data_IF_107600002782
#
_entry.id   IF_107600002782
#
_cell.length_a   1.000
_cell.length_b   1.000
_cell.length_c   1.000
_cell.angle_alpha   90.00
_cell.angle_beta   90.00
_cell.angle_gamma   90.00
#
_symmetry.space_group_name_H-M   'P 1'
#
loop_
_entity.id
_entity.type
_entity.pdbx_description
1 polymer ?
#
# COMPACT_ATOMS: atom_id res chain seq x y z
N UNK A 1 -32.38 -47.12 -27.60
CA UNK A 1 -32.51 -47.01 -26.05
C UNK A 1 -31.66 -46.59 -25.22
N UNK A 2 -31.46 -45.58 -24.30
CA UNK A 2 -29.99 -45.27 -23.94
C UNK A 2 -30.36 -46.08 -22.51
N UNK A 3 -28.93 -47.11 -22.36
CA UNK A 3 -28.93 -47.69 -21.05
C UNK A 3 -29.16 -46.40 -19.81
N UNK A 4 -29.52 -47.31 -19.01
CA UNK A 4 -29.94 -46.01 -17.73
C UNK A 4 -28.36 -45.79 -16.94
N UNK A 5 -27.36 -46.46 -17.32
CA UNK A 5 -26.09 -46.24 -17.18
C UNK A 5 -25.48 -44.80 -18.29
N UNK A 6 -25.88 -44.66 -19.18
CA UNK A 6 -25.93 -43.57 -20.52
C UNK A 6 -26.23 -42.05 -19.51
N UNK A 7 -27.48 -42.39 -19.27
CA UNK A 7 -28.21 -40.87 -17.90
C UNK A 7 -27.25 -40.74 -17.00
N UNK A 8 -26.71 -41.60 -16.42
CA UNK A 8 -26.11 -41.89 -14.82
C UNK A 8 -24.89 -41.08 -15.14
N UNK A 9 -23.85 -41.68 -16.22
CA UNK A 9 -22.65 -40.97 -16.59
C UNK A 9 -22.93 -39.13 -16.85
N UNK A 10 -23.89 -39.00 -17.51
CA UNK A 10 -24.05 -37.69 -18.39
C UNK A 10 -24.14 -36.96 -17.52
N UNK A 11 -25.36 -37.38 -16.56
CA UNK A 11 -25.74 -36.38 -15.21
C UNK A 11 -24.40 -35.98 -14.33
N UNK A 12 -23.18 -37.14 -13.76
CA UNK A 12 -22.67 -37.08 -13.18
C UNK A 12 -21.21 -35.89 -14.09
N UNK A 13 -21.07 -36.18 -14.75
CA UNK A 13 -20.05 -35.17 -15.43
C UNK A 13 -20.91 -34.08 -15.68
N UNK A 14 -22.17 -33.55 -16.08
CA UNK A 14 -22.76 -32.54 -15.36
C UNK A 14 -22.61 -31.58 -14.29
N UNK A 15 -22.95 -32.98 -13.16
CA UNK A 15 -22.14 -32.53 -11.85
C UNK A 15 -21.04 -31.76 -11.70
N UNK A 16 -19.98 -33.14 -12.34
CA UNK A 16 -18.40 -31.94 -12.39
C UNK A 16 -18.17 -31.17 -12.32
N UNK A 17 -18.85 -30.74 -14.32
CA UNK A 17 -18.98 -29.39 -14.67
C UNK A 17 -19.43 -28.00 -14.06
N UNK A 18 -20.61 -28.63 -13.41
CA UNK A 18 -20.96 -27.37 -12.89
C UNK A 18 -20.88 -27.26 -11.40
N UNK A 19 -20.22 -28.20 -10.36
CA UNK A 19 -18.72 -28.07 -9.32
C UNK A 19 -18.08 -27.35 -9.70
N UNK A 20 -17.18 -27.64 -10.85
CA UNK A 20 -15.84 -26.48 -11.71
C UNK A 20 -16.36 -25.16 -11.81
N UNK A 21 -17.39 -24.95 -12.28
CA UNK A 21 -18.06 -23.42 -12.39
C UNK A 21 -18.20 -22.53 -11.35
N UNK A 22 -19.01 -23.53 -10.29
CA UNK A 22 -18.60 -22.98 -9.18
C UNK A 22 -17.83 -22.44 -8.34
N UNK A 23 -16.48 -23.38 -8.23
CA UNK A 23 -15.19 -22.88 -7.67
C UNK A 23 -14.62 -22.09 -8.37
N UNK A 24 -14.90 -21.90 -9.65
CA UNK A 24 -14.46 -20.68 -10.89
C UNK A 24 -14.86 -19.57 -10.20
N UNK A 25 -16.19 -19.76 -10.15
CA UNK A 25 -17.10 -18.46 -9.66
C UNK A 25 -16.53 -18.27 -8.06
N UNK A 26 -16.72 -18.71 -7.05
CA UNK A 26 -15.74 -18.75 -5.57
C UNK A 26 -14.65 -18.27 -5.39
N UNK A 27 -13.32 -18.44 -6.06
CA UNK A 27 -12.36 -17.81 -6.64
C UNK A 27 -12.44 -16.30 -7.33
N UNK A 28 -13.18 -16.10 -8.09
CA UNK A 28 -13.56 -15.11 -8.58
C UNK A 28 -13.94 -13.83 -7.56
N UNK A 29 -14.98 -14.46 -6.90
CA UNK A 29 -16.00 -13.91 -5.86
C UNK A 29 -14.65 -13.28 -4.60
N UNK A 30 -14.25 -14.28 -4.26
CA UNK A 30 -12.94 -14.24 -3.03
C UNK A 30 -11.46 -13.59 -3.58
N UNK A 31 -11.86 -13.36 -4.63
CA UNK A 31 -10.36 -12.42 -4.98
C UNK A 31 -11.09 -11.14 -4.87
N UNK A 32 -12.02 -10.53 -5.54
CA UNK A 32 -12.86 -9.37 -5.51
C UNK A 32 -12.94 -9.16 -4.18
N UNK A 33 -13.24 -10.02 -3.00
CA UNK A 33 -13.15 -9.60 -1.61
C UNK A 33 -12.14 -9.18 -1.28
N UNK A 34 -11.27 -9.78 -1.76
CA UNK A 34 -9.56 -9.89 -1.53
C UNK A 34 -8.89 -8.06 -1.55
N UNK A 35 -9.37 -8.20 -3.02
CA UNK A 35 -8.64 -6.93 -3.37
C UNK A 35 -10.03 -5.27 -2.11
N UNK A 36 -11.01 -5.51 -2.42
CA UNK A 36 -11.70 -4.61 -1.57
C UNK A 36 -11.07 -4.22 0.03
N UNK A 37 -10.82 -5.69 0.88
CA UNK A 37 -10.60 -6.18 2.02
C UNK A 37 -8.74 -5.33 1.87
N UNK A 38 -8.08 -5.29 1.67
CA UNK A 38 -6.89 -4.67 0.84
C UNK A 38 -7.09 -3.49 0.33
N UNK A 39 -7.96 -2.69 -0.13
CA UNK A 39 -7.97 -1.28 0.27
C UNK A 39 -8.67 -0.87 1.11
N UNK A 40 -9.68 -1.41 1.95
CA UNK A 40 -9.86 -1.09 3.39
C UNK A 40 -9.03 -0.70 4.34
N UNK A 41 -7.76 -1.90 4.33
CA UNK A 41 -6.99 -1.52 5.17
C UNK A 41 -5.69 -0.58 4.70
N UNK A 42 -5.36 -0.11 3.53
CA UNK A 42 -4.72 0.99 3.25
C UNK A 42 -5.39 2.20 3.15
N UNK A 43 -6.67 2.36 3.41
CA UNK A 43 -7.49 3.76 3.51
C UNK A 43 -7.26 3.45 4.70
N UNK A 44 -7.41 2.89 5.59
CA UNK A 44 -7.26 2.83 7.12
C UNK A 44 -5.94 3.17 7.93
N UNK A 45 -4.68 2.70 6.93
CA UNK A 45 -3.63 3.38 6.96
C UNK A 45 -2.89 4.76 6.85
N UNK A 46 -3.79 5.15 5.85
CA UNK A 46 -3.52 6.26 5.08
C UNK A 46 -4.83 7.69 6.58
N UNK A 47 -5.71 6.81 6.26
CA UNK A 47 -6.44 7.65 7.79
C UNK A 47 -5.85 7.91 8.97
N UNK A 48 -5.22 6.97 9.80
CA UNK A 48 -3.99 6.66 10.83
C UNK A 48 -3.22 7.30 10.47
N UNK A 49 -2.36 7.82 9.57
CA UNK A 49 -1.35 9.20 9.16
C UNK A 49 -2.07 10.27 9.24
N UNK A 50 -2.87 10.77 8.43
CA UNK A 50 -3.64 11.71 8.18
C UNK A 50 -4.31 12.29 9.51
N UNK A 51 -5.06 11.24 10.89
CA UNK A 51 -5.41 12.03 11.63
C UNK A 51 -4.54 12.09 12.89
N UNK A 52 -3.10 11.72 12.57
CA UNK A 52 -2.04 12.73 13.35
C UNK A 52 -1.94 14.15 13.60
N UNK A 53 -2.14 14.54 12.52
CA UNK A 53 -2.10 16.01 11.80
C UNK A 53 -3.63 16.82 12.15
N UNK A 54 -4.60 16.38 13.05
CA UNK A 54 -5.41 17.12 13.74
C UNK A 54 -4.46 17.02 15.30
N UNK A 55 -3.96 16.97 15.43
CA UNK A 55 -2.96 17.64 16.71
C UNK A 55 -2.31 18.75 16.00
N UNK A 56 -2.71 20.31 16.48
CA UNK A 56 -1.97 21.18 15.45
C UNK A 56 -0.28 21.45 16.38
N UNK A 57 0.04 20.95 17.47
CA UNK A 57 1.18 20.89 17.97
C UNK A 57 2.14 20.10 16.68
N UNK A 58 2.08 19.19 16.77
CA UNK A 58 2.52 17.60 15.31
C UNK A 58 2.10 18.44 13.94
N UNK A 59 1.46 19.32 13.58
CA UNK A 59 1.09 19.37 12.54
C UNK A 59 1.67 21.01 12.23
N UNK A 60 2.15 21.89 13.05
CA UNK A 60 3.90 22.52 12.68
C UNK A 60 5.27 22.31 13.24
N UNK A 61 5.23 21.19 13.70
CA UNK A 61 6.58 20.37 14.00
C UNK A 61 6.76 20.29 12.48
N UNK A 62 5.56 19.35 12.01
CA UNK A 62 5.50 18.81 10.53
C UNK A 62 6.07 19.94 9.23
N UNK A 63 5.01 21.37 9.36
CA UNK A 63 5.42 22.29 8.69
C UNK A 63 7.11 22.96 8.66
N UNK A 64 7.37 22.95 10.33
CA UNK A 64 8.76 23.49 10.52
C UNK A 64 10.08 22.58 9.85
N UNK A 65 9.67 21.02 9.94
CA UNK A 65 10.53 19.40 9.22
C UNK A 65 10.44 19.80 7.86
N UNK A 66 9.51 20.41 7.64
CA UNK A 66 9.27 20.08 5.89
C UNK A 66 10.53 21.46 5.48
N UNK A 67 10.51 22.37 5.79
CA UNK A 67 11.37 23.54 5.96
C UNK A 67 12.80 23.15 5.92
N UNK A 68 13.19 22.87 7.09
CA UNK A 68 14.39 22.84 7.91
C UNK A 68 14.18 22.08 9.25
N UNK A 69 14.91 20.71 8.55
CA UNK A 69 15.24 19.21 9.91
C UNK A 69 15.88 19.54 10.59
N UNK A 70 16.81 20.14 10.23
CA UNK A 70 18.14 20.11 11.00
C UNK A 70 18.12 21.43 12.05
N UNK A 71 17.08 21.96 12.04
CA UNK A 71 16.59 23.31 13.52
C UNK A 71 15.92 22.79 13.98
N UNK A 72 15.15 21.73 13.78
CA UNK A 72 14.30 21.11 14.74
C UNK A 72 14.89 20.12 16.07
N UNK A 73 14.76 20.74 17.39
CA UNK A 73 14.72 19.67 18.46
C UNK A 73 15.17 18.22 18.20
N UNK A 74 15.54 18.06 19.42
CA UNK A 74 15.99 16.23 18.88
C UNK A 74 14.02 15.83 19.25
N UNK A 75 13.56 16.06 20.35
CA UNK A 75 11.91 15.51 20.14
C UNK A 75 11.18 15.86 19.15
N UNK A 76 11.21 17.14 18.12
CA UNK A 76 10.69 17.49 17.51
C UNK A 76 11.37 16.44 15.93
N UNK A 77 12.33 16.54 15.95
CA UNK A 77 12.75 15.65 14.47
C UNK A 77 12.70 14.43 14.76
N UNK A 78 12.56 13.29 16.34
CA UNK A 78 11.88 12.85 16.55
C UNK A 78 10.14 12.41 15.99
N UNK A 79 9.53 13.18 16.26
CA UNK A 79 7.94 13.47 16.06
C UNK A 79 7.68 13.68 14.58
N UNK A 80 8.48 14.28 13.89
CA UNK A 80 8.75 14.29 12.44
C UNK A 80 8.55 13.22 11.52
N UNK A 81 10.17 12.22 11.93
CA UNK A 81 10.77 11.30 11.86
C UNK A 81 9.40 10.15 11.60
N UNK A 82 8.90 9.92 12.76
CA UNK A 82 7.42 9.30 13.13
C UNK A 82 6.36 9.39 12.03
N UNK A 83 5.94 10.43 11.67
CA UNK A 83 5.06 10.48 10.95
C UNK A 83 5.64 10.30 9.57
N UNK A 84 7.19 10.73 8.93
CA UNK A 84 7.45 10.54 7.76
C UNK A 84 7.77 9.11 7.77
N UNK A 85 8.01 8.58 9.09
CA UNK A 85 8.21 7.27 8.23
C UNK A 85 6.49 6.20 8.40
N UNK A 86 6.13 6.38 9.13
CA UNK A 86 4.73 5.68 9.18
C UNK A 86 4.20 5.91 7.93
N UNK A 87 4.23 7.15 6.80
CA UNK A 87 3.62 7.53 5.97
C UNK A 87 4.23 7.02 4.62
N UNK A 88 5.61 6.70 4.46
CA UNK A 88 6.15 5.55 3.46
C UNK A 88 5.47 4.60 4.14
N UNK A 89 5.98 4.13 5.01
CA UNK A 89 5.19 2.36 5.73
C UNK A 89 3.72 2.24 4.64
N UNK A 90 2.90 3.31 4.89
CA UNK A 90 1.78 3.16 4.79
C UNK A 90 1.48 3.18 2.72
N UNK A 91 1.98 4.05 2.37
CA UNK A 91 2.43 3.63 0.90
C UNK A 91 3.18 2.96 0.67
N UNK A 92 3.59 2.36 1.09
CA UNK A 92 4.39 0.84 0.56
C UNK A 92 3.48 0.26 0.70
N UNK A 93 2.30 0.48 1.23
CA UNK A 93 0.67 -0.75 0.73
C UNK A 93 0.19 -0.45 -0.52
N UNK A 94 0.78 0.57 -1.04
CA UNK A 94 -0.13 1.27 -2.75
C UNK A 94 0.89 0.21 -3.24
N UNK A 95 2.17 0.10 -3.40
CA UNK A 95 3.12 -0.93 -3.88
C UNK A 95 2.99 -2.07 -3.84
N UNK A 96 2.42 -2.58 -2.93
CA UNK A 96 2.54 -3.96 -2.57
C UNK A 96 0.85 -4.76 -3.46
N UNK A 97 -0.13 -3.25 -3.40
CA UNK A 97 -1.51 -3.69 -4.19
C UNK A 97 -0.91 -4.01 -5.42
N UNK A 98 -0.06 -2.28 -6.31
CA UNK A 98 -0.21 -2.46 -7.49
C UNK A 98 1.07 -3.71 -8.08
N UNK A 99 1.56 -4.89 -7.03
CA UNK A 99 2.20 -6.09 -7.66
C UNK A 99 1.20 -7.16 -7.59
N UNK A 100 0.58 -6.81 -7.18
CA UNK A 100 -0.69 -7.84 -6.64
C UNK A 100 -1.71 -8.22 -7.48
N UNK A 101 -2.18 -9.07 -7.93
CA UNK A 101 -2.96 -10.23 -8.39
C UNK A 101 -3.00 -9.69 -10.56
N UNK A 102 -1.67 -10.25 -11.01
CA UNK A 102 -2.14 -10.95 -12.42
C UNK A 102 -1.74 -9.81 -13.25
N UNK A 103 -1.63 -8.38 -13.25
CA UNK A 103 -1.08 -7.25 -13.62
C UNK A 103 -0.27 -6.25 -13.34
N UNK A 104 0.31 -4.88 -13.40
CA UNK A 104 1.06 -4.13 -13.05
C UNK A 104 -0.09 -2.96 -12.95
N UNK A 105 -0.28 -2.66 -11.59
CA UNK A 105 -1.33 -1.86 -11.59
C UNK A 105 -1.01 -0.42 -11.65
N UNK A 106 -0.80 0.12 -13.10
CA UNK A 106 -0.39 1.92 -13.04
C UNK A 106 -0.86 2.80 -12.21
N UNK A 107 -1.83 2.89 -11.65
CA UNK A 107 -3.00 4.10 -10.79
C UNK A 107 -2.31 3.58 -9.39
N UNK A 108 -1.88 2.25 -8.67
CA UNK A 108 -1.56 2.84 -7.53
C UNK A 108 0.15 3.14 -7.59
N UNK A 109 0.92 2.63 -8.60
CA UNK A 109 2.38 3.01 -9.00
C UNK A 109 1.97 4.80 -9.05
N UNK A 110 1.40 5.17 -9.64
CA UNK A 110 0.84 6.51 -9.83
C UNK A 110 0.59 7.28 -8.21
N UNK A 111 0.01 6.71 -7.68
CA UNK A 111 -0.51 7.27 -6.41
C UNK A 111 0.82 7.51 -5.31
N UNK A 112 1.48 6.29 -5.49
CA UNK A 112 2.45 6.19 -4.99
C UNK A 112 3.41 7.00 -4.62
N UNK A 113 3.92 7.46 -6.06
CA UNK A 113 5.16 8.50 -6.91
C UNK A 113 4.59 9.63 -6.42
N UNK A 114 2.98 9.68 -6.08
CA UNK A 114 2.55 11.39 -6.28
C UNK A 114 2.34 11.90 -4.71
N UNK A 115 2.23 10.55 -3.82
CA UNK A 115 1.97 10.94 -2.39
C UNK A 115 3.61 11.04 -1.63
N UNK A 116 4.46 10.01 -1.92
CA UNK A 116 5.57 10.08 -1.87
C UNK A 116 6.75 11.24 -2.27
N UNK A 117 6.17 11.64 -3.37
CA UNK A 117 6.92 12.97 -3.95
C UNK A 117 6.42 14.12 -3.10
N UNK A 118 4.77 14.20 -3.24
CA UNK A 118 4.64 15.19 -2.32
C UNK A 118 5.41 15.86 -0.69
N UNK A 119 5.27 14.72 -0.19
CA UNK A 119 6.17 14.46 1.53
C UNK A 119 7.60 14.54 1.32
N UNK A 120 8.28 13.91 0.57
CA UNK A 120 9.59 13.67 0.66
C UNK A 120 10.50 14.40 0.12
N UNK A 121 9.66 15.63 -1.23
CA UNK A 121 10.57 16.22 -1.94
C UNK A 121 11.09 17.96 -1.18
N UNK A 122 10.42 18.19 -0.01
CA UNK A 122 10.66 18.81 0.69
C UNK A 122 12.46 18.92 1.13
N UNK A 123 13.07 19.99 1.24
CA UNK A 123 14.47 20.02 1.75
C UNK A 123 14.65 19.23 3.19
N UNK A 124 13.71 19.37 4.24
CA UNK A 124 14.22 18.72 5.55
C UNK A 124 13.69 17.29 5.61
N UNK A 125 12.43 16.96 4.56
CA UNK A 125 12.11 15.86 4.44
C UNK A 125 13.49 14.77 3.64
N UNK A 126 13.56 15.36 2.85
CA UNK A 126 15.31 14.61 1.87
C UNK A 126 16.40 14.17 2.92
N UNK A 127 16.98 15.18 3.89
CA UNK A 127 17.50 15.50 5.07
C UNK A 127 17.41 14.70 6.16
N UNK A 128 16.07 14.43 6.70
CA UNK A 128 15.35 13.07 7.66
C UNK A 128 16.05 11.46 6.62
N UNK A 129 15.06 11.74 5.47
CA UNK A 129 15.18 10.40 4.27
C UNK A 129 17.06 10.05 4.04
N UNK A 130 18.06 10.61 4.28
CA UNK A 130 19.05 10.35 3.91
C UNK A 130 19.80 9.85 5.42
N UNK A 131 19.43 10.71 6.19
CA UNK A 131 19.35 10.07 7.62
C UNK A 131 19.54 9.07 8.22
N UNK A 132 17.94 9.06 7.91
CA UNK A 132 16.95 7.40 8.00
C UNK A 132 17.71 6.50 7.24
N UNK A 133 17.73 6.01 6.25
CA UNK A 133 18.56 5.35 5.91
C UNK A 133 19.97 5.16 5.85
N UNK A 134 20.61 6.16 6.74
CA UNK A 134 22.28 5.49 7.17
C UNK A 134 22.02 5.22 8.78
N UNK A 135 20.65 5.02 9.41
CA UNK A 135 20.49 4.50 10.78
C UNK A 135 19.31 3.50 10.69
N UNK A 136 18.71 3.80 9.97
CA UNK A 136 18.11 2.45 10.24
C UNK A 136 17.35 2.03 8.33
N UNK A 137 16.48 2.99 7.68
CA UNK A 137 16.67 2.13 6.40
C UNK A 137 15.69 1.64 6.36
N UNK A 138 14.69 1.69 4.80
CA UNK A 138 13.54 0.80 4.84
C UNK A 138 14.01 -0.51 3.86
N UNK A 139 13.30 -1.32 3.55
CA UNK A 139 14.23 -2.31 2.18
C UNK A 139 14.67 -1.97 1.39
N UNK A 140 15.07 -2.49 0.55
CA UNK A 140 16.22 -1.64 -0.77
C UNK A 140 15.08 -1.52 -1.53
N UNK A 141 13.84 -2.33 -1.72
CA UNK A 141 13.06 -2.22 -2.94
C UNK A 141 11.99 -1.36 -2.75
N UNK A 142 11.36 -0.81 -1.46
CA UNK A 142 10.87 0.57 -1.12
C UNK A 142 12.12 1.66 -1.09
N UNK A 143 13.05 1.58 -0.62
CA UNK A 143 14.40 2.70 -0.57
C UNK A 143 14.33 3.28 -2.51
N UNK A 144 14.41 2.15 -3.15
CA UNK A 144 14.72 2.52 -4.13
C UNK A 144 13.67 3.39 -4.97
N UNK A 145 12.40 2.48 -4.56
CA UNK A 145 10.85 2.96 -5.35
C UNK A 145 11.11 4.45 -4.52
N UNK A 146 10.84 4.91 -2.99
CA UNK A 146 11.19 6.16 -2.97
C UNK A 146 12.11 7.01 -3.70
N UNK A 147 13.17 6.41 -3.55
CA UNK A 147 14.69 7.48 -4.70
C UNK A 147 13.99 7.83 -6.01
N UNK A 148 13.40 6.84 -6.70
CA UNK A 148 12.74 7.33 -8.23
C UNK A 148 11.87 8.34 -7.68
N UNK A 149 10.72 8.66 -6.80
CA UNK A 149 9.36 8.67 -6.69
C UNK A 149 10.32 10.23 -6.53
N UNK A 150 11.42 10.92 -5.61
CA UNK A 150 11.58 12.18 -5.68
C UNK A 150 12.78 12.83 -6.06
N UNK A 151 13.26 11.72 -7.15
CA UNK A 151 14.16 12.25 -8.13
C UNK A 151 13.48 12.96 -9.10
#
# INVERSE_FOLDING_TARGET
MFETADIAQLAAASGVILSMLTVAKQIYDNTKQAKLANWGVLSERYMSVYSQTSNLELAEIIVKGREDYGALTASEQLAFGHFLENLCIANEGALVMAKNITRTDTAMITLFNRHIRWHLSSNGARQWFEQFQEERGFPEDLTNSIRKAIS
#
